data_IF_009028079961
#
_entry.id   IF_009028079961
#
_cell.length_a   1.000
_cell.length_b   1.000
_cell.length_c   1.000
_cell.angle_alpha   90.00
_cell.angle_beta   90.00
_cell.angle_gamma   90.00
#
_symmetry.space_group_name_H-M   'P 1'
#
loop_
_entity.id
_entity.type
_entity.pdbx_description
1 polymer ?
#
# COMPACT_ATOMS: atom_id res chain seq x y z
N UNK A 1 -6.89 -11.85 5.47
CA UNK A 1 -7.09 -13.21 6.61
C UNK A 1 -7.68 -13.97 5.57
N UNK A 2 -6.66 -14.76 5.34
CA UNK A 2 -7.88 -16.16 4.79
C UNK A 2 -8.77 -16.80 5.98
N UNK A 3 -10.35 -17.11 6.02
CA UNK A 3 -11.01 -17.26 7.23
C UNK A 3 -10.97 -19.14 6.96
N UNK A 4 -9.93 -19.21 7.37
CA UNK A 4 -9.24 -20.85 8.35
C UNK A 4 -10.99 -20.43 9.45
N UNK A 5 -11.85 -21.64 8.84
CA UNK A 5 -12.58 -21.56 10.20
C UNK A 5 -12.24 -21.96 11.64
N UNK A 6 -10.86 -21.81 11.62
CA UNK A 6 -10.09 -23.02 12.83
C UNK A 6 -9.42 -21.68 13.74
N UNK A 7 -9.25 -22.34 14.90
CA UNK A 7 -8.60 -21.72 15.63
C UNK A 7 -6.96 -21.37 15.23
N UNK A 8 -6.42 -20.42 15.47
CA UNK A 8 -5.06 -20.38 15.11
C UNK A 8 -4.13 -21.26 15.46
N UNK A 9 -3.59 -21.70 15.24
CA UNK A 9 -2.37 -22.92 16.00
C UNK A 9 -1.27 -21.78 16.47
N UNK A 10 -1.26 -23.33 17.79
CA UNK A 10 -0.92 -22.28 19.31
C UNK A 10 0.95 -20.71 18.92
N UNK A 11 1.63 -21.36 18.32
CA UNK A 11 2.85 -20.62 18.01
C UNK A 11 2.31 -19.66 16.57
N UNK A 12 1.37 -19.97 16.07
CA UNK A 12 0.63 -18.53 15.33
C UNK A 12 -0.57 -17.31 15.90
N UNK A 13 -0.57 -17.96 17.43
CA UNK A 13 -1.70 -16.95 17.84
C UNK A 13 -1.08 -15.67 18.90
N UNK A 14 -2.04 -14.50 18.55
CA UNK A 14 -1.84 -13.56 19.02
C UNK A 14 -3.11 -13.38 19.84
N UNK A 15 -3.05 -12.21 20.91
CA UNK A 15 -4.39 -12.31 21.67
C UNK A 15 -4.29 -10.62 21.88
N UNK A 16 -5.48 -9.93 21.26
CA UNK A 16 -5.51 -8.32 21.79
C UNK A 16 -7.39 -8.51 22.16
N UNK A 17 -7.52 -7.23 22.91
CA UNK A 17 -8.95 -7.35 23.79
C UNK A 17 -9.19 -8.58 23.61
N UNK A 18 -8.78 -10.12 24.54
CA UNK A 18 -9.69 -11.00 24.56
C UNK A 18 -10.09 -11.69 23.18
N UNK A 19 -9.70 -11.26 21.90
CA UNK A 19 -10.16 -11.93 20.72
C UNK A 19 -8.48 -12.63 20.70
N UNK A 20 -8.76 -13.61 19.67
CA UNK A 20 -7.28 -14.33 19.34
C UNK A 20 -7.05 -14.61 17.78
N UNK A 21 -6.39 -14.25 17.06
CA UNK A 21 -5.60 -13.69 15.86
C UNK A 21 -4.50 -14.66 15.34
N UNK A 22 -4.27 -15.20 14.37
CA UNK A 22 -3.61 -15.78 13.01
C UNK A 22 -2.41 -14.92 12.79
N UNK A 23 -1.76 -14.53 13.57
CA UNK A 23 -0.04 -14.04 13.08
C UNK A 23 0.61 -14.78 12.02
N UNK A 24 0.06 -15.72 11.74
CA UNK A 24 1.69 -16.48 10.73
C UNK A 24 1.22 -16.02 9.43
N UNK A 25 2.25 -15.97 8.67
CA UNK A 25 1.98 -15.89 6.37
C UNK A 25 1.36 -17.32 6.39
N UNK A 26 0.48 -17.50 5.77
CA UNK A 26 -0.01 -19.12 5.04
C UNK A 26 0.23 -18.95 3.54
N UNK A 27 1.04 -19.47 2.97
CA UNK A 27 1.29 -19.70 1.45
C UNK A 27 -0.20 -19.76 0.66
N UNK A 28 -0.85 -18.79 0.08
CA UNK A 28 -1.77 -18.98 -0.14
C UNK A 28 -2.37 -20.27 -0.96
N UNK A 29 -1.56 -20.81 -2.03
CA UNK A 29 -1.77 -21.68 -2.85
C UNK A 29 -1.84 -23.15 -2.14
N UNK A 30 -0.83 -23.55 -0.76
CA UNK A 30 -0.66 -24.23 0.27
C UNK A 30 -0.80 -24.14 1.54
N UNK A 31 -1.84 -23.32 2.12
CA UNK A 31 -1.86 -22.69 3.79
C UNK A 31 -0.56 -23.15 4.42
N UNK A 32 -0.89 -24.71 4.61
CA UNK A 32 0.07 -26.03 4.94
C UNK A 32 1.75 -25.29 5.64
N UNK A 33 1.84 -24.17 4.70
CA UNK A 33 2.98 -23.68 4.34
C UNK A 33 3.23 -22.01 5.18
N UNK A 34 3.96 -22.63 6.33
CA UNK A 34 3.69 -21.44 7.24
C UNK A 34 5.25 -20.44 7.43
N UNK A 35 4.61 -18.90 7.34
CA UNK A 35 6.19 -18.26 7.97
C UNK A 35 6.47 -18.13 9.29
N UNK A 36 7.39 -17.52 9.41
CA UNK A 36 7.67 -17.09 10.89
C UNK A 36 6.34 -16.09 11.58
N UNK A 37 5.71 -16.39 13.21
CA UNK A 37 4.72 -15.38 13.37
C UNK A 37 5.12 -14.03 13.75
N UNK A 38 4.72 -13.21 13.16
CA UNK A 38 4.74 -12.02 13.55
C UNK A 38 4.74 -11.66 14.63
N UNK A 39 5.90 -10.62 15.28
CA UNK A 39 5.46 -9.99 16.62
C UNK A 39 3.82 -9.44 16.78
N UNK A 40 3.65 -10.13 17.82
CA UNK A 40 2.17 -9.73 18.36
C UNK A 40 1.85 -7.67 18.88
N UNK A 41 3.14 -7.31 19.62
CA UNK A 41 3.16 -5.53 19.57
C UNK A 41 2.55 -5.11 17.92
N UNK A 42 2.75 -5.36 16.78
CA UNK A 42 2.02 -5.10 15.37
C UNK A 42 0.13 -4.86 15.46
N UNK A 43 -0.11 -5.61 16.55
CA UNK A 43 -2.12 -5.71 16.73
C UNK A 43 -2.28 -4.34 16.33
N UNK A 44 -1.91 -3.66 17.47
CA UNK A 44 -3.05 -2.51 17.53
C UNK A 44 -2.87 -1.46 16.45
N UNK A 45 -1.81 -1.64 15.37
CA UNK A 45 -1.57 -1.35 14.22
C UNK A 45 -2.47 -1.82 13.12
N UNK A 46 -3.15 -2.97 13.39
CA UNK A 46 -4.02 -3.44 12.84
C UNK A 46 -5.11 -3.39 12.80
N UNK A 47 -5.37 -3.25 14.06
CA UNK A 47 -7.07 -2.84 14.46
C UNK A 47 -7.03 -1.51 14.08
N UNK A 48 -6.27 -0.46 14.52
CA UNK A 48 -6.27 1.21 13.83
C UNK A 48 -6.52 1.26 12.17
N UNK A 49 -5.48 0.06 11.68
CA UNK A 49 -6.01 0.10 10.11
C UNK A 49 -7.28 -1.10 9.64
N UNK A 50 -8.05 -1.32 10.64
CA UNK A 50 -9.23 -2.17 10.58
C UNK A 50 -8.54 -3.68 9.43
N UNK A 51 -7.97 -4.21 9.93
CA UNK A 51 -6.99 -5.00 9.19
C UNK A 51 -7.48 -6.91 10.06
N UNK A 52 -7.91 -6.38 11.21
CA UNK A 52 -7.76 -7.62 11.88
C UNK A 52 -9.63 -8.67 11.40
N UNK A 53 -9.83 -7.88 10.74
CA UNK A 53 -11.55 -8.24 10.40
C UNK A 53 -11.38 -8.25 9.29
N UNK A 54 -11.85 -9.21 7.99
CA UNK A 54 -12.48 -9.14 6.69
C UNK A 54 -13.87 -8.70 6.75
N UNK A 55 -14.87 -8.45 7.52
CA UNK A 55 -15.62 -7.99 7.20
C UNK A 55 -15.70 -6.10 6.73
N UNK A 56 -15.25 -5.42 6.61
CA UNK A 56 -14.88 -4.36 5.53
C UNK A 56 -14.51 -4.98 4.17
N UNK A 57 -13.84 -6.33 3.91
CA UNK A 57 -13.55 -6.40 2.73
C UNK A 57 -14.07 -6.72 1.74
N UNK A 58 -14.22 -5.90 0.08
CA UNK A 58 -14.69 -6.66 -1.07
C UNK A 58 -15.05 -7.48 -1.47
N UNK A 59 -16.03 -8.37 -2.09
CA UNK A 59 -15.68 -9.27 -2.44
C UNK A 59 -15.81 -8.92 -3.87
N UNK A 60 -15.01 -8.71 -4.53
CA UNK A 60 -14.82 -8.33 -6.41
C UNK A 60 -16.15 -9.15 -7.04
N UNK A 61 -16.69 -10.10 -6.68
CA UNK A 61 -17.54 -10.71 -7.67
C UNK A 61 -19.42 -10.76 -7.13
N UNK A 62 -19.18 -9.47 -6.21
CA UNK A 62 -21.20 -9.48 -5.71
C UNK A 62 -20.80 -8.38 -5.48
N UNK A 63 -19.84 -7.49 -4.74
CA UNK A 63 -20.31 -6.26 -4.28
C UNK A 63 -19.37 -5.40 -5.57
N UNK A 64 -20.47 -3.91 -5.36
CA UNK A 64 -20.07 -2.85 -6.17
C UNK A 64 -19.32 -2.21 -5.59
N UNK A 65 -18.05 -2.14 -7.07
CA UNK A 65 -16.69 -1.23 -6.47
C UNK A 65 -16.94 0.38 -6.18
N UNK A 66 -16.46 0.71 -4.69
CA UNK A 66 -16.73 2.10 -4.60
C UNK A 66 -15.65 3.00 -5.21
N UNK A 67 -16.19 4.16 -5.95
CA UNK A 67 -15.12 4.97 -6.84
C UNK A 67 -13.98 5.31 -5.78
N UNK A 68 -12.84 4.68 -6.85
CA UNK A 68 -11.89 4.78 -5.95
C UNK A 68 -11.12 6.16 -6.15
N UNK A 69 -10.50 6.62 -4.64
CA UNK A 69 -9.40 7.82 -4.21
C UNK A 69 -8.38 7.89 -5.39
N UNK A 70 -8.19 9.06 -6.19
CA UNK A 70 -6.51 8.81 -6.23
C UNK A 70 -5.47 9.75 -5.40
N UNK A 71 -4.76 8.54 -5.47
CA UNK A 71 -3.89 8.60 -4.27
C UNK A 71 -2.15 8.59 -4.93
N UNK A 72 -1.39 9.63 -4.44
CA UNK A 72 -0.27 9.86 -4.57
C UNK A 72 0.65 10.17 -3.19
N UNK A 73 2.31 9.63 -3.13
CA UNK A 73 2.92 10.01 -2.10
C UNK A 73 4.45 10.64 -2.57
N UNK A 74 4.71 11.44 -2.25
CA UNK A 74 6.23 11.96 -2.69
C UNK A 74 6.94 12.71 -1.98
N UNK A 75 7.95 12.95 -2.11
CA UNK A 75 9.32 13.27 -1.35
C UNK A 75 9.88 14.49 -2.36
N UNK A 76 10.56 15.09 -1.86
CA UNK A 76 11.23 16.56 -2.72
C UNK A 76 11.89 16.03 -3.62
N UNK A 77 13.25 14.97 -3.68
CA UNK A 77 14.10 14.32 -4.81
C UNK A 77 13.15 13.68 -5.55
N UNK A 78 11.68 13.67 -5.26
CA UNK A 78 10.46 13.09 -6.76
C UNK A 78 9.72 13.73 -6.66
N UNK A 79 9.62 15.18 -6.75
CA UNK A 79 8.83 16.69 -6.43
C UNK A 79 7.96 17.06 -8.45
N UNK A 80 9.17 16.43 -8.49
CA UNK A 80 9.00 17.41 -10.59
C UNK A 80 8.27 15.81 -11.52
N UNK A 81 8.26 14.51 -10.72
CA UNK A 81 7.69 13.28 -11.21
C UNK A 81 6.50 13.37 -10.59
N UNK A 82 5.88 14.37 -9.38
CA UNK A 82 4.97 14.33 -8.69
C UNK A 82 4.28 15.08 -9.54
N UNK A 83 4.58 16.31 -10.23
CA UNK A 83 4.21 17.41 -10.64
C UNK A 83 3.22 16.95 -12.29
N UNK A 84 4.24 15.90 -12.80
CA UNK A 84 3.90 15.77 -13.83
C UNK A 84 2.72 14.70 -14.01
N UNK A 85 2.66 13.64 -12.89
CA UNK A 85 1.63 12.82 -12.70
C UNK A 85 0.60 13.73 -12.53
N UNK A 86 0.46 14.82 -11.71
CA UNK A 86 -0.78 15.48 -11.51
C UNK A 86 -0.87 16.39 -12.93
N UNK A 87 -0.35 16.46 -13.51
CA UNK A 87 -0.63 16.63 -14.92
C UNK A 87 -1.45 16.36 -15.77
N UNK A 88 -0.91 15.48 -15.67
CA UNK A 88 -1.27 14.21 -16.42
C UNK A 88 -2.93 13.75 -16.12
N UNK A 89 -3.04 13.49 -14.73
CA UNK A 89 -4.01 13.35 -14.08
C UNK A 89 -5.26 14.56 -14.35
N UNK A 90 -5.35 15.51 -14.53
CA UNK A 90 -5.61 17.19 -14.67
C UNK A 90 -6.53 16.65 -15.81
N UNK A 91 -5.37 16.51 -16.87
CA UNK A 91 -5.79 16.61 -18.99
C UNK A 91 -6.73 15.43 -18.98
N UNK A 92 -6.70 14.15 -18.21
CA UNK A 92 -7.60 13.37 -18.61
C UNK A 92 -9.09 13.44 -17.99
N UNK A 93 -8.74 13.27 -16.42
CA UNK A 93 -9.62 13.63 -15.34
C UNK A 93 -9.86 14.58 -14.57
N UNK A 94 -10.26 15.86 -15.10
CA UNK A 94 -9.98 17.27 -14.45
C UNK A 94 -11.05 17.35 -13.46
N UNK A 95 -11.88 17.05 -13.07
CA UNK A 95 -13.00 16.92 -11.47
C UNK A 95 -12.78 15.72 -10.76
N UNK A 96 -11.78 14.88 -11.13
CA UNK A 96 -11.00 13.88 -10.07
C UNK A 96 -10.51 15.10 -8.77
N UNK A 97 -10.99 14.37 -7.48
CA UNK A 97 -9.46 14.95 -6.41
C UNK A 97 -8.37 14.01 -6.41
N UNK A 98 -7.12 14.41 -6.10
CA UNK A 98 -6.57 13.47 -5.83
C UNK A 98 -5.64 13.86 -4.24
N UNK A 99 -5.39 13.18 -3.66
CA UNK A 99 -4.69 13.42 -2.56
C UNK A 99 -3.13 12.87 -2.38
N UNK A 100 -1.96 13.82 -2.00
CA UNK A 100 -0.73 13.46 -2.11
C UNK A 100 -0.54 13.39 -0.83
N UNK A 101 0.19 12.78 -0.60
CA UNK A 101 0.58 12.17 0.96
C UNK A 101 2.28 13.03 0.87
N UNK A 102 2.61 13.62 1.72
CA UNK A 102 3.94 13.92 2.23
C UNK A 102 4.65 12.80 2.89
N UNK A 103 5.72 12.52 2.30
CA UNK A 103 6.28 11.42 2.97
C UNK A 103 8.09 11.99 3.27
N UNK A 104 8.39 13.21 2.94
CA UNK A 104 9.52 13.80 2.80
C UNK A 104 9.68 15.61 1.81
N UNK A 105 8.74 16.25 1.83
CA UNK A 105 8.89 17.41 1.53
C UNK A 105 9.02 18.53 2.41
N UNK A 106 9.68 19.29 1.54
CA UNK A 106 9.52 20.90 2.53
C UNK A 106 8.75 21.61 2.43
N UNK A 107 8.54 22.77 3.31
CA UNK A 107 7.68 23.78 3.02
C UNK A 107 6.92 24.67 1.92
N UNK A 108 8.03 24.60 0.90
CA UNK A 108 7.78 25.66 -0.04
C UNK A 108 6.93 24.81 -1.19
N UNK A 109 7.41 23.26 -1.11
CA UNK A 109 7.22 22.42 -2.12
C UNK A 109 5.49 21.74 -2.05
N UNK A 110 5.42 21.82 -0.11
CA UNK A 110 4.12 21.46 0.15
C UNK A 110 3.47 23.01 -0.56
N UNK A 111 3.70 23.95 0.13
CA UNK A 111 2.65 25.38 -0.72
C UNK A 111 2.28 24.99 -2.36
N UNK A 112 3.40 24.78 -2.55
CA UNK A 112 3.24 24.94 -4.12
C UNK A 112 2.60 23.60 -4.53
N UNK A 113 2.29 22.47 -4.01
CA UNK A 113 1.34 21.32 -4.12
C UNK A 113 -0.48 21.53 -4.12
N UNK A 114 -0.47 22.31 -2.52
CA UNK A 114 -1.69 23.12 -1.93
C UNK A 114 -1.94 24.14 -2.73
N UNK A 115 -1.44 25.18 -3.70
CA UNK A 115 -2.11 25.87 -4.90
C UNK A 115 -2.90 25.09 -5.83
N UNK A 116 -2.29 23.79 -6.18
CA UNK A 116 -3.12 23.38 -7.48
C UNK A 116 -4.58 22.78 -7.32
N UNK A 117 -5.31 23.30 -8.27
CA UNK A 117 -6.93 22.99 -7.93
C UNK A 117 -7.08 21.48 -7.74
N UNK A 118 -8.04 21.22 -6.66
CA UNK A 118 -8.56 19.63 -6.69
C UNK A 118 -7.59 18.61 -5.97
N UNK A 119 -6.15 19.48 -5.15
CA UNK A 119 -4.93 18.66 -4.49
C UNK A 119 -5.30 18.72 -3.08
N UNK A 120 -5.55 17.69 -2.27
CA UNK A 120 -5.38 17.70 -1.04
C UNK A 120 -4.12 16.84 -0.67
N UNK A 121 -3.35 18.03 0.35
CA UNK A 121 -1.86 17.59 0.79
C UNK A 121 -2.01 17.20 2.18
N UNK A 122 -1.78 15.68 2.58
CA UNK A 122 -2.29 15.08 3.67
C UNK A 122 -0.34 14.74 4.29
N UNK A 123 -0.25 14.84 5.87
CA UNK A 123 0.92 14.26 6.09
C UNK A 123 0.93 12.85 6.54
N UNK A 124 2.24 11.98 5.92
CA UNK A 124 2.13 10.27 6.21
C UNK A 124 2.80 10.44 7.98
N UNK A 125 1.43 9.84 8.65
CA UNK A 125 2.16 10.11 10.30
C UNK A 125 2.97 8.97 11.11
N UNK A 126 4.58 9.38 10.43
CA UNK A 126 5.59 8.02 10.58
C UNK A 126 5.99 8.34 11.88
N UNK A 127 5.60 9.42 12.92
CA UNK A 127 5.69 9.26 14.32
C UNK A 127 4.79 8.18 14.77
N UNK A 128 3.40 7.44 14.26
CA UNK A 128 2.91 6.65 14.71
C UNK A 128 3.51 5.17 14.80
N UNK A 129 3.97 4.99 13.73
CA UNK A 129 4.62 3.95 13.16
C UNK A 129 6.57 3.77 13.56
N UNK A 130 6.65 2.47 13.59
CA UNK A 130 7.91 2.27 13.91
C UNK A 130 8.94 2.86 13.33
N UNK A 131 10.21 3.42 13.78
CA UNK A 131 10.90 4.15 13.43
C UNK A 131 11.47 4.28 12.21
N UNK A 132 11.94 2.75 12.05
CA UNK A 132 12.20 2.28 10.63
C UNK A 132 11.45 2.33 9.54
N UNK A 133 9.97 2.73 9.31
CA UNK A 133 9.12 3.09 8.44
C UNK A 133 9.38 4.08 7.87
N UNK A 134 10.19 5.08 8.29
CA UNK A 134 11.02 6.53 7.60
C UNK A 134 11.67 5.94 6.61
N UNK A 135 12.39 4.93 6.63
CA UNK A 135 13.32 4.83 5.68
C UNK A 135 13.22 4.62 4.40
N UNK A 136 12.83 5.57 3.65
CA UNK A 136 11.94 5.77 2.18
C UNK A 136 12.37 5.30 1.52
N UNK A 137 13.22 4.27 0.94
CA UNK A 137 14.08 3.18 0.26
C UNK A 137 13.80 2.49 0.75
N UNK A 138 12.88 1.66 1.61
CA UNK A 138 12.44 0.09 2.29
C UNK A 138 11.00 0.08 1.91
N UNK A 139 10.26 1.28 1.54
CA UNK A 139 9.30 1.62 0.60
C UNK A 139 8.00 1.36 2.11
N UNK A 140 8.32 0.43 3.17
CA UNK A 140 7.63 -0.18 4.24
C UNK A 140 5.92 0.85 4.17
N UNK A 141 6.21 2.45 4.50
CA UNK A 141 5.42 3.33 4.68
C UNK A 141 4.14 3.10 3.40
N UNK A 142 4.56 2.85 2.17
CA UNK A 142 3.53 2.57 0.78
C UNK A 142 1.71 1.44 1.65
N UNK A 143 2.49 0.33 1.83
CA UNK A 143 1.18 -0.68 1.80
C UNK A 143 0.54 -0.02 3.36
N UNK A 144 1.37 0.64 4.28
CA UNK A 144 0.31 1.38 4.92
C UNK A 144 -0.09 2.42 4.93
N UNK A 145 0.14 3.59 3.92
CA UNK A 145 -0.54 4.10 3.31
C UNK A 145 -2.02 3.67 2.38
N UNK A 146 -1.73 2.92 1.45
CA UNK A 146 -2.75 1.92 0.97
C UNK A 146 -3.71 1.19 2.00
N UNK A 147 -3.31 0.79 2.82
CA UNK A 147 -4.39 0.59 3.97
C UNK A 147 -4.99 1.39 4.31
N UNK A 148 -4.60 2.53 4.74
CA UNK A 148 -4.90 3.71 5.19
C UNK A 148 -6.18 4.29 4.27
N UNK A 149 -5.86 4.23 3.59
CA UNK A 149 -6.74 4.94 2.30
C UNK A 149 -7.79 3.66 1.75
N UNK A 150 -7.15 2.58 2.10
CA UNK A 150 -8.55 2.02 1.43
C UNK A 150 -9.41 1.78 2.94
N UNK A 151 -9.00 2.13 4.09
CA UNK A 151 -9.92 1.99 5.41
C UNK A 151 -11.23 3.12 4.97
N UNK A 152 -10.38 4.32 4.57
CA UNK A 152 -11.26 5.67 4.59
C UNK A 152 -12.08 6.02 3.03
N UNK A 153 -11.67 4.84 2.46
CA UNK A 153 -12.11 5.18 0.83
C UNK A 153 -12.98 4.07 0.70
N UNK A 154 -12.37 2.78 0.78
CA UNK A 154 -13.14 1.69 0.34
C UNK A 154 -12.34 0.85 -1.10
N UNK A 155 -11.80 1.62 -1.78
CA UNK A 155 -10.94 1.33 -2.85
C UNK A 155 -10.28 2.14 -2.83
N UNK A 156 -9.02 2.01 -3.76
CA UNK A 156 -7.70 3.45 -3.87
C UNK A 156 -7.18 3.39 -5.10
N UNK A 157 -6.72 4.37 -6.16
CA UNK A 157 -5.93 4.56 -7.25
C UNK A 157 -4.65 4.99 -6.25
N UNK A 158 -3.84 3.84 -5.74
CA UNK A 158 -2.19 4.31 -5.54
C UNK A 158 -1.59 4.45 -6.46
N UNK A 159 -1.00 5.58 -7.11
CA UNK A 159 -0.18 5.69 -8.38
C UNK A 159 1.40 6.29 -7.81
N UNK A 160 2.30 5.79 -8.17
CA UNK A 160 3.63 5.83 -7.77
C UNK A 160 3.62 7.19 -8.68
N UNK A 161 4.63 8.38 -8.17
CA UNK A 161 5.20 9.31 -8.89
C UNK A 161 5.71 9.34 -9.86
N UNK A 162 6.33 7.90 -10.76
CA UNK A 162 6.43 7.65 -11.91
C UNK A 162 5.68 7.64 -12.86
N UNK A 163 4.13 7.15 -12.65
CA UNK A 163 3.32 6.84 -13.39
C UNK A 163 3.16 7.80 -14.66
N UNK A 164 2.44 7.32 -15.83
CA UNK A 164 2.34 8.44 -17.15
C UNK A 164 1.04 7.98 -17.38
N UNK A 165 0.21 8.48 -17.08
CA UNK A 165 -1.18 8.39 -18.13
C UNK A 165 -1.40 8.61 -19.35
N UNK A 166 -1.47 8.12 -20.75
CA UNK A 166 -1.41 8.89 -21.73
C UNK A 166 -2.63 9.13 -22.51
N UNK A 167 -3.62 7.90 -21.77
CA UNK A 167 -4.75 7.83 -21.59
C UNK A 167 -5.42 7.02 -21.01
N UNK A 168 -6.64 7.60 -20.94
CA UNK A 168 -7.65 7.03 -20.11
C UNK A 168 -7.98 5.66 -20.51
N UNK A 169 -8.09 4.35 -19.36
CA UNK A 169 -8.03 3.10 -19.18
C UNK A 169 -8.30 2.47 -18.03
N UNK A 170 -8.79 3.21 -17.23
CA UNK A 170 -9.78 2.68 -15.87
C UNK A 170 -10.77 1.63 -15.76
N UNK A 171 -11.34 1.67 -17.25
CA UNK A 171 -12.61 0.97 -17.34
C UNK A 171 -11.98 -0.92 -17.71
N UNK A 172 -10.58 -0.49 -18.19
CA UNK A 172 -9.98 -1.65 -18.76
C UNK A 172 -9.44 -2.31 -17.45
N UNK A 173 -8.68 -1.47 -16.81
CA UNK A 173 -7.90 -2.20 -15.20
C UNK A 173 -9.53 -2.63 -14.60
N UNK A 174 -10.70 -2.19 -14.41
CA UNK A 174 -11.64 -2.55 -13.64
C UNK A 174 -12.18 -3.79 -14.33
N UNK A 175 -11.82 -4.05 -15.34
CA UNK A 175 -12.53 -5.50 -16.19
C UNK A 175 -11.39 -6.68 -16.27
N UNK A 176 -10.19 -6.17 -16.28
CA UNK A 176 -9.18 -7.26 -15.61
C UNK A 176 -9.02 -6.88 -14.37
N UNK A 177 -9.67 -6.64 -12.98
CA UNK A 177 -9.87 -7.13 -11.63
C UNK A 177 -10.90 -8.11 -11.65
N UNK A 178 -11.98 -7.76 -12.11
CA UNK A 178 -13.39 -8.49 -12.17
C UNK A 178 -13.49 -9.86 -12.92
N UNK A 179 -12.02 -10.12 -13.57
CA UNK A 179 -11.97 -11.15 -14.39
C UNK A 179 -10.92 -11.75 -13.46
N UNK A 180 -10.44 -11.50 -12.46
CA UNK A 180 -9.33 -12.52 -11.40
C UNK A 180 -9.98 -12.99 -10.72
N UNK A 181 -10.10 -14.09 -10.13
CA UNK A 181 -10.26 -14.49 -9.14
C UNK A 181 -9.06 -14.90 -8.31
N UNK A 182 -9.51 -14.32 -6.88
CA UNK A 182 -8.94 -14.38 -5.51
C UNK A 182 -7.62 -13.92 -5.32
N UNK A 183 -7.70 -12.91 -4.38
CA UNK A 183 -6.50 -12.44 -4.06
C UNK A 183 -6.60 -11.77 -2.13
N UNK A 184 -5.79 -12.59 -1.30
CA UNK A 184 -5.48 -11.55 0.43
C UNK A 184 -4.39 -10.63 0.48
N UNK A 185 -4.84 -9.64 0.89
CA UNK A 185 -4.19 -8.31 0.80
C UNK A 185 -3.26 -7.99 2.12
N UNK A 186 -3.89 -8.50 3.73
CA UNK A 186 -3.28 -8.50 4.47
C UNK A 186 -1.60 -8.95 5.09
N UNK A 187 -1.47 -9.71 4.29
CA UNK A 187 0.07 -10.09 4.34
C UNK A 187 1.18 -8.89 4.19
N UNK A 188 0.88 -8.12 3.16
CA UNK A 188 1.58 -7.54 2.75
C UNK A 188 2.07 -6.16 3.60
N UNK A 189 0.51 -5.74 4.88
CA UNK A 189 0.95 -4.76 5.71
C UNK A 189 1.59 -5.22 6.66
N UNK A 190 1.57 -6.45 7.30
CA UNK A 190 2.32 -7.29 8.29
C UNK A 190 3.52 -7.18 8.16
N UNK A 191 4.03 -7.97 6.49
CA UNK A 191 5.22 -7.55 6.14
C UNK A 191 5.98 -6.04 6.33
N UNK A 192 5.31 -5.10 6.05
CA UNK A 192 5.93 -3.90 6.16
C UNK A 192 5.95 -3.45 7.31
N UNK A 193 5.50 -4.07 8.65
CA UNK A 193 5.54 -3.54 9.41
C UNK A 193 6.39 -4.26 10.56
N UNK A 194 6.88 -5.53 10.06
CA UNK A 194 8.23 -6.40 10.52
C UNK A 194 9.43 -5.84 10.26
N UNK A 195 10.52 -5.81 10.26
CA UNK A 195 11.32 -5.38 10.17
C UNK A 195 12.74 -5.82 9.35
N UNK A 196 12.19 -7.18 8.64
CA UNK A 196 13.23 -8.03 8.07
C UNK A 196 12.42 -8.90 6.73
N UNK A 197 11.01 -8.31 6.72
CA UNK A 197 10.07 -8.70 6.02
C UNK A 197 10.29 -8.34 4.67
N UNK A 198 9.77 -6.91 4.47
CA UNK A 198 10.32 -6.49 3.37
C UNK A 198 11.35 -6.19 2.79
N UNK A 199 12.77 -6.03 3.87
CA UNK A 199 13.99 -5.82 3.24
C UNK A 199 14.41 -6.63 4.89
N UNK A 200 14.94 -7.86 3.72
CA UNK A 200 15.52 -9.43 4.66
C UNK A 200 17.26 -8.63 4.84
N UNK A 201 17.90 -8.93 5.52
CA UNK A 201 19.28 -8.54 5.82
C UNK A 201 20.11 -8.46 4.16
N UNK A 202 20.03 -10.03 3.42
CA UNK A 202 20.39 -9.78 2.27
C UNK A 202 19.84 -9.11 0.93
N UNK A 203 18.77 -8.17 1.16
CA UNK A 203 18.04 -7.43 0.17
C UNK A 203 19.20 -6.41 -0.79
N UNK A 204 18.69 -6.50 -2.17
CA UNK A 204 19.47 -5.28 -2.41
C UNK A 204 18.52 -4.54 -3.06
N UNK A 205 18.47 -3.32 -2.14
CA UNK A 205 17.57 -2.07 -2.55
C UNK A 205 18.09 -1.67 -3.71
N UNK A 206 19.13 -1.77 -4.23
CA UNK A 206 19.30 -1.14 -5.94
C UNK A 206 19.67 -1.94 -6.84
N UNK A 207 18.61 -1.70 -7.87
CA UNK A 207 18.99 -2.53 -9.08
C UNK A 207 20.00 -1.42 -9.56
N UNK A 208 21.04 -2.34 -10.76
CA UNK A 208 22.13 -1.81 -10.94
C UNK A 208 21.94 -2.24 -12.76
N UNK A 209 21.30 -0.83 -13.46
CA UNK A 209 20.67 -0.62 -14.60
C UNK A 209 22.45 -0.34 -15.60
N UNK A 210 22.41 -1.05 -16.93
CA UNK A 210 23.11 -0.37 -18.11
C UNK A 210 22.33 0.23 -18.56
N UNK A 211 20.95 -0.07 -19.25
CA UNK A 211 19.95 0.85 -19.55
C UNK A 211 18.37 0.59 -19.09
N UNK A 212 18.40 1.46 -18.19
CA UNK A 212 16.65 1.28 -17.63
C UNK A 212 15.54 0.86 -17.75
N UNK A 213 15.69 1.08 -19.66
CA UNK A 213 13.95 1.48 -20.11
C UNK A 213 14.25 0.08 -20.86
N UNK A 214 15.57 -0.77 -21.19
CA UNK A 214 15.43 -1.66 -21.90
C UNK A 214 15.81 -3.14 -21.35
N UNK A 215 17.20 -3.26 -20.17
CA UNK A 215 17.27 -3.95 -19.42
C UNK A 215 16.46 -4.20 -17.83
N UNK A 216 16.13 -5.84 -17.78
CA UNK A 216 15.78 -6.14 -16.79
C UNK A 216 16.88 -6.16 -15.73
N UNK A 217 16.95 -5.84 -15.19
CA UNK A 217 18.69 -5.87 -13.78
C UNK A 217 18.62 -6.97 -12.90
N UNK A 218 17.83 -8.32 -12.89
CA UNK A 218 18.13 -9.26 -12.40
C UNK A 218 17.78 -9.57 -10.82
N UNK A 219 16.97 -8.16 -10.81
CA UNK A 219 16.66 -7.86 -8.94
C UNK A 219 15.22 -7.48 -9.18
N UNK A 220 14.39 -7.81 -8.30
CA UNK A 220 12.82 -7.08 -7.97
C UNK A 220 12.76 -6.43 -7.20
N UNK A 221 12.70 -5.02 -6.88
CA UNK A 221 11.86 -3.75 -5.89
C UNK A 221 11.00 -3.98 -5.44
#
# INVERSE_FOLDING_TARGET
MSSSSGSPEPQCRCELHGAVYDFCYHLPPVPEIQGRKFNCVHAQYLEELGLLSTEAALDPKRDEFPEPAFVTATSDNHFKEALTLLANIRKLWPQKKIIVYNIGLNPKTIQALKAKCLVEVRDFPFSFYPPYVKQLDQYRWKPLLIAMMVKEFGAVWYMDTSIRWKTDRLNQVYDEIRCRKDHAWSEYVLCALEKYCMEPPEAKLACGFKDPFRDYAGCHR
#
